data_IF_183190317411
#
_entry.id   IF_183190317411
#
_cell.length_a   1.000
_cell.length_b   1.000
_cell.length_c   1.000
_cell.angle_alpha   90.00
_cell.angle_beta   90.00
_cell.angle_gamma   90.00
#
_symmetry.space_group_name_H-M   'P 1'
#
loop_
_entity.id
_entity.type
_entity.pdbx_description
1 polymer ?
#
# COMPACT_ATOMS: atom_id res chain seq x y z
N UNK A 1 2.47 -4.53 -23.37
CA UNK A 1 0.95 -5.07 -23.59
C UNK A 1 0.51 -4.54 -21.69
N UNK A 2 -0.71 -3.47 -21.81
CA UNK A 2 -0.75 -3.33 -20.37
C UNK A 2 -1.33 -3.92 -20.04
N UNK A 3 -0.82 -4.52 -18.70
CA UNK A 3 -1.21 -5.43 -17.55
C UNK A 3 -2.80 -5.08 -16.95
N UNK A 4 -3.47 -5.39 -17.38
CA UNK A 4 -4.91 -5.38 -16.92
C UNK A 4 -4.90 -6.07 -15.48
N UNK A 5 -5.61 -4.80 -14.66
CA UNK A 5 -5.61 -5.07 -13.22
C UNK A 5 -6.38 -4.44 -12.39
N UNK A 6 -7.68 -4.72 -11.57
CA UNK A 6 -8.64 -4.87 -10.94
C UNK A 6 -8.60 -3.48 -10.10
N UNK A 7 -7.45 -3.69 -9.32
CA UNK A 7 -6.25 -2.99 -8.07
C UNK A 7 -5.69 -1.46 -8.96
N UNK A 8 -5.82 -0.69 -8.54
CA UNK A 8 -4.90 0.44 -8.85
C UNK A 8 -3.61 0.42 -8.61
N UNK A 9 -2.57 0.86 -8.70
CA UNK A 9 -1.00 0.51 -8.32
C UNK A 9 -0.87 0.75 -6.84
N UNK A 10 -1.70 1.71 -6.93
CA UNK A 10 -1.68 2.19 -5.02
C UNK A 10 -2.35 1.53 -4.03
N UNK A 11 -3.30 0.66 -4.45
CA UNK A 11 -3.71 -0.16 -3.50
C UNK A 11 -2.54 -1.69 -3.32
N UNK A 12 -1.88 -2.08 -4.68
CA UNK A 12 -1.07 -2.75 -4.51
C UNK A 12 0.18 -2.30 -3.84
N UNK A 13 0.56 -1.66 -4.63
CA UNK A 13 1.84 -0.99 -3.61
C UNK A 13 1.37 -1.01 -1.84
N UNK A 14 -0.08 -0.56 -1.80
CA UNK A 14 -0.37 -0.43 -0.25
C UNK A 14 -0.12 -1.51 0.28
N UNK A 15 -0.79 -2.41 -0.16
CA UNK A 15 -1.38 -4.06 0.05
C UNK A 15 0.41 -4.72 0.13
N UNK A 16 1.58 -4.88 -0.41
CA UNK A 16 2.51 -5.18 -0.58
C UNK A 16 3.09 -4.39 0.70
N UNK A 17 3.24 -2.88 1.15
CA UNK A 17 3.84 -2.56 2.30
C UNK A 17 2.94 -2.80 3.75
N UNK A 18 1.65 -3.84 3.65
CA UNK A 18 0.71 -3.78 4.89
C UNK A 18 1.66 -5.40 4.73
N UNK A 19 1.67 -6.10 3.84
CA UNK A 19 2.25 -7.69 4.00
C UNK A 19 3.55 -7.50 4.78
N UNK A 20 4.83 -6.87 4.28
CA UNK A 20 5.81 -6.47 4.48
C UNK A 20 6.35 -5.34 4.98
N UNK A 21 6.06 -4.49 6.02
CA UNK A 21 6.40 -2.95 6.08
C UNK A 21 8.12 -2.54 5.89
N UNK A 22 8.71 -3.66 5.99
CA UNK A 22 10.36 -3.28 5.93
C UNK A 22 10.67 -3.97 4.27
N UNK A 23 9.75 -4.32 3.57
CA UNK A 23 9.90 -4.28 2.09
C UNK A 23 10.79 -3.33 1.47
N UNK A 24 11.86 -3.59 0.74
CA UNK A 24 12.38 -2.20 -0.10
C UNK A 24 11.71 -2.28 -1.49
N UNK A 25 11.73 -0.62 -1.64
CA UNK A 25 11.04 -0.31 -3.34
C UNK A 25 11.13 -1.40 -4.74
N UNK A 26 12.03 -1.80 -4.48
CA UNK A 26 12.74 -2.67 -5.71
C UNK A 26 11.50 -3.80 -5.53
N UNK A 27 11.83 -4.61 -4.64
CA UNK A 27 10.88 -6.04 -4.00
C UNK A 27 9.38 -6.08 -3.98
N UNK A 28 8.93 -4.60 -3.71
CA UNK A 28 7.41 -4.39 -3.93
C UNK A 28 7.56 -4.08 -5.44
N UNK A 29 8.03 -3.11 -6.10
CA UNK A 29 8.51 -3.31 -7.63
C UNK A 29 8.09 -4.93 -8.83
N UNK A 30 9.01 -5.61 -8.09
CA UNK A 30 8.94 -6.57 -8.76
C UNK A 30 7.12 -7.42 -8.12
N UNK A 31 7.16 -7.41 -6.86
CA UNK A 31 5.78 -8.07 -6.97
C UNK A 31 4.32 -7.24 -7.60
N UNK A 32 4.36 -6.19 -7.69
CA UNK A 32 3.72 -5.40 -8.06
C UNK A 32 3.77 -5.30 -10.04
N UNK A 33 4.45 -5.43 -10.24
CA UNK A 33 5.15 -5.36 -11.72
C UNK A 33 5.12 -3.94 -12.40
N UNK A 34 6.02 -3.15 -11.76
CA UNK A 34 6.40 -1.87 -12.44
C UNK A 34 7.26 -1.63 -11.82
N UNK A 35 7.41 -0.52 -12.57
CA UNK A 35 9.62 -0.06 -12.20
C UNK A 35 8.98 0.40 -10.83
N UNK A 36 10.46 0.65 -10.08
CA UNK A 36 10.82 1.31 -8.92
C UNK A 36 10.69 2.63 -8.70
N UNK A 37 10.67 3.34 -9.83
CA UNK A 37 10.23 4.62 -9.86
C UNK A 37 9.39 5.28 -9.43
N UNK A 38 8.24 4.01 -10.25
CA UNK A 38 6.83 4.30 -10.28
C UNK A 38 6.37 4.04 -8.91
N UNK A 39 6.70 2.91 -7.90
CA UNK A 39 6.64 2.68 -6.84
C UNK A 39 7.20 3.48 -5.88
N UNK A 40 8.26 4.55 -6.15
CA UNK A 40 8.59 5.70 -5.08
C UNK A 40 7.78 6.33 -5.60
N UNK A 41 7.26 6.86 -6.62
CA UNK A 41 6.44 8.02 -6.36
C UNK A 41 4.91 7.47 -5.97
N UNK A 42 4.61 6.48 -6.08
CA UNK A 42 3.50 6.09 -4.83
C UNK A 42 3.43 6.19 -3.42
N UNK A 43 4.64 5.93 -3.04
CA UNK A 43 4.85 5.72 -1.63
C UNK A 43 4.91 7.12 -1.15
N UNK A 44 5.76 8.11 -2.12
CA UNK A 44 5.53 9.70 -2.32
C UNK A 44 4.49 10.24 -2.08
N UNK A 45 3.58 9.81 -2.68
CA UNK A 45 2.09 10.23 -2.73
C UNK A 45 1.09 9.70 -1.78
N UNK A 46 1.24 8.47 -1.26
CA UNK A 46 0.50 8.36 -0.27
C UNK A 46 1.51 8.36 1.37
N UNK A 47 2.28 9.20 1.32
CA UNK A 47 2.78 9.75 2.54
C UNK A 47 2.66 10.90 2.41
N UNK A 48 2.63 11.83 1.46
CA UNK A 48 2.00 13.19 1.16
C UNK A 48 0.46 13.32 1.76
N UNK A 49 -0.17 12.29 0.98
CA UNK A 49 -1.58 12.22 1.71
C UNK A 49 -2.50 11.60 3.18
N UNK A 50 -0.99 11.41 3.64
CA UNK A 50 -1.23 11.02 5.22
C UNK A 50 -1.56 9.36 5.24
N UNK A 51 -1.60 8.61 3.83
CA UNK A 51 -2.09 7.53 4.43
C UNK A 51 -0.62 6.43 4.73
N UNK A 52 0.90 7.01 4.58
CA UNK A 52 1.73 6.51 5.22
C UNK A 52 2.78 7.11 5.85
N UNK A 53 3.82 6.71 7.08
CA UNK A 53 4.66 7.22 7.21
C UNK A 53 6.00 6.69 6.88
N UNK A 54 7.02 6.93 6.36
CA UNK A 54 8.11 6.26 5.91
C UNK A 54 8.84 6.91 7.09
N UNK A 55 9.74 5.96 7.85
CA UNK A 55 11.03 5.88 8.72
C UNK A 55 12.36 5.15 8.06
N UNK A 56 12.98 5.96 8.76
CA UNK A 56 14.61 5.36 7.85
C UNK A 56 15.12 4.65 9.04
N UNK A 57 15.65 3.35 9.31
CA UNK A 57 16.30 2.40 9.86
C UNK A 57 17.05 2.05 9.51
N UNK A 58 18.41 2.72 9.61
CA UNK A 58 19.31 2.91 8.99
C UNK A 58 19.70 2.94 8.08
N UNK A 59 19.87 1.58 7.31
CA UNK A 59 19.74 1.50 5.60
C UNK A 59 18.61 1.13 4.87
N UNK A 60 17.38 0.77 5.79
CA UNK A 60 16.22 0.45 5.54
C UNK A 60 14.84 1.70 5.91
N UNK A 61 14.35 1.74 4.93
CA UNK A 61 13.00 2.03 5.04
C UNK A 61 11.76 1.15 5.57
N UNK A 62 11.79 1.52 6.79
CA UNK A 62 10.32 1.04 7.42
C UNK A 62 8.89 1.81 7.83
N UNK A 63 8.03 1.29 7.07
CA UNK A 63 6.67 2.11 6.33
C UNK A 63 5.96 1.56 7.69
N UNK A 64 4.86 2.55 7.61
CA UNK A 64 3.93 2.76 8.44
C UNK A 64 2.81 2.98 7.57
N UNK A 65 1.36 2.14 8.24
CA UNK A 65 0.15 2.83 7.17
C UNK A 65 -0.75 3.14 8.28
N UNK A 66 -1.18 3.98 8.30
CA UNK A 66 -2.54 4.75 9.12
C UNK A 66 -3.61 4.21 8.61
N UNK A 67 -3.86 3.33 8.92
CA UNK A 67 -5.01 2.19 9.21
C UNK A 67 -6.50 2.94 9.10
N UNK A 68 -6.29 4.02 10.15
CA UNK A 68 -7.48 5.07 10.47
C UNK A 68 -8.15 5.86 10.11
N UNK A 69 -6.75 5.90 8.44
CA UNK A 69 -7.56 6.95 7.45
C UNK A 69 -8.64 6.81 6.69
N UNK A 70 -9.46 7.71 6.19
CA UNK A 70 -10.64 7.20 5.40
C UNK A 70 -10.48 7.11 3.93
N UNK A 71 -10.82 6.45 2.95
CA UNK A 71 -10.72 5.85 1.58
C UNK A 71 -11.48 7.37 0.87
N UNK A 72 -12.11 7.73 1.18
CA UNK A 72 -12.71 8.67 0.65
C UNK A 72 -12.95 10.21 1.46
N UNK A 73 -12.66 11.32 0.70
CA UNK A 73 -12.99 12.53 1.33
C UNK A 73 -14.40 12.78 2.13
N UNK A 74 -15.37 12.14 1.45
CA UNK A 74 -16.68 12.71 1.84
C UNK A 74 -17.37 11.14 2.31
N UNK A 75 -16.68 10.65 3.11
CA UNK A 75 -17.21 9.35 3.60
C UNK A 75 -18.49 9.43 4.14
N UNK A 76 -19.12 8.88 3.97
CA UNK A 76 -20.27 8.68 5.30
C UNK A 76 -20.36 7.61 6.02
N UNK A 77 -19.68 6.33 5.41
CA UNK A 77 -19.61 4.81 5.59
C UNK A 77 -18.47 4.54 6.55
N UNK A 78 -17.41 5.56 6.57
CA UNK A 78 -16.42 5.48 7.74
C UNK A 78 -15.47 4.11 7.57
N UNK A 79 -15.59 4.01 5.98
CA UNK A 79 -13.99 2.79 5.50
C UNK A 79 -13.07 3.24 5.83
N UNK A 80 -11.82 2.69 6.20
CA UNK A 80 -10.67 3.27 6.71
C UNK A 80 -9.82 2.37 5.27
N UNK A 81 -8.53 2.62 5.16
CA UNK A 81 -7.40 2.11 4.77
C UNK A 81 -6.90 0.47 5.08
N UNK A 82 -7.19 0.77 6.47
CA UNK A 82 -6.90 -0.48 7.27
C UNK A 82 -8.11 -1.49 7.14
N UNK A 83 -9.39 -1.14 6.56
CA UNK A 83 -10.65 -1.86 6.36
C UNK A 83 -10.45 -2.61 4.95
N UNK A 84 -9.20 -1.59 4.11
CA UNK A 84 -9.26 -2.24 2.88
C UNK A 84 -7.86 -3.10 2.68
N UNK A 85 -7.41 -2.64 3.51
CA UNK A 85 -6.03 -4.24 3.68
C UNK A 85 -6.45 -4.97 4.81
N UNK A 86 -7.36 -4.99 5.81
CA UNK A 86 -8.01 -6.39 6.26
C UNK A 86 -8.99 -7.07 5.10
N UNK A 87 -9.79 -6.36 4.13
CA UNK A 87 -10.71 -7.40 3.53
C UNK A 87 -9.65 -7.74 2.40
N UNK A 88 -8.75 -7.42 1.82
CA UNK A 88 -7.52 -8.25 1.27
C UNK A 88 -6.59 -8.72 1.55
N UNK A 89 -6.03 -8.31 2.64
CA UNK A 89 -5.00 -9.16 3.35
C UNK A 89 -5.80 -10.33 4.04
N UNK A 90 -6.84 -10.53 4.54
CA UNK A 90 -8.12 -11.60 4.84
C UNK A 90 -7.28 -12.89 3.52
N UNK A 91 -6.54 -13.74 3.69
CA UNK A 91 -6.79 -14.80 2.90
C UNK A 91 -7.88 -15.71 3.85
N UNK A 92 -9.01 -15.23 3.45
CA UNK A 92 -10.21 -16.41 3.23
C UNK A 92 -9.52 -18.28 3.19
N UNK A 93 -8.85 -18.48 4.30
CA UNK A 93 -9.00 -19.93 4.46
C UNK A 93 -10.39 -20.27 5.01
N UNK A 94 -11.54 -20.52 4.40
CA UNK A 94 -12.97 -21.78 4.65
C UNK A 94 -12.38 -22.78 3.31
N UNK A 95 -11.74 -23.60 3.90
CA UNK A 95 -12.10 -25.37 3.94
C UNK A 95 -12.59 -25.58 2.06
#
# INVERSE_FOLDING_TARGET
MGNWSFLTNHARVLLAIAEDPDQRLRDIAETVGISERRVHGIVTELTASGYLTKQREGRRNRYAIHGQRSLARDDRDHRTVGDLVALLASRDGTT
#
